data_IF_384013166711
#
_entry.id   IF_384013166711
#
_cell.length_a   1.000
_cell.length_b   1.000
_cell.length_c   1.000
_cell.angle_alpha   90.00
_cell.angle_beta   90.00
_cell.angle_gamma   90.00
#
_symmetry.space_group_name_H-M   'P 1'
#
loop_
_entity.id
_entity.type
_entity.pdbx_description
1 polymer ?
#
# COMPACT_ATOMS: atom_id res chain seq x y z
N UNK A 1 -10.22 2.85 -20.11
CA UNK A 1 -10.06 1.92 -18.91
C UNK A 1 -9.48 3.52 -17.94
N UNK A 2 -8.86 4.29 -18.33
CA UNK A 2 -8.10 5.63 -17.20
C UNK A 2 -9.50 6.34 -16.83
N UNK A 3 -10.56 6.66 -18.27
CA UNK A 3 -11.11 7.05 -17.79
C UNK A 3 -12.59 7.08 -16.98
N UNK A 4 -12.65 5.96 -16.79
CA UNK A 4 -13.83 5.10 -16.34
C UNK A 4 -13.56 4.17 -15.52
N UNK A 5 -12.62 3.61 -15.15
CA UNK A 5 -12.12 2.77 -13.79
C UNK A 5 -11.51 3.15 -12.71
N UNK A 6 -11.97 2.79 -11.27
CA UNK A 6 -11.08 3.28 -9.98
C UNK A 6 -9.61 2.14 -10.35
N UNK A 7 -8.69 2.75 -9.71
CA UNK A 7 -7.49 1.65 -9.10
C UNK A 7 -8.04 0.56 -9.21
N UNK A 8 -8.73 0.33 -7.62
CA UNK A 8 -9.39 -0.99 -7.48
C UNK A 8 -9.97 -1.93 -8.07
N UNK A 9 -10.66 -1.67 -9.68
CA UNK A 9 -11.10 -1.70 -10.23
C UNK A 9 -10.01 -2.20 -11.45
N UNK A 10 -9.42 -1.76 -11.33
CA UNK A 10 -7.76 -2.01 -12.34
C UNK A 10 -7.30 -3.49 -11.83
N UNK A 11 -6.99 -3.33 -10.52
CA UNK A 11 -6.31 -3.96 -9.72
C UNK A 11 -7.23 -5.18 -9.37
N UNK A 12 -7.87 -5.75 -9.40
CA UNK A 12 -8.75 -6.90 -9.31
C UNK A 12 -9.03 -7.48 -10.59
N UNK A 13 -9.29 -6.92 -11.29
CA UNK A 13 -8.90 -7.52 -12.79
C UNK A 13 -7.57 -7.92 -13.03
N UNK A 14 -6.68 -7.15 -12.55
CA UNK A 14 -5.18 -7.78 -13.12
C UNK A 14 -4.95 -8.50 -12.35
N UNK A 15 -5.61 -9.37 -10.86
CA UNK A 15 -5.64 -10.03 -9.62
C UNK A 15 -6.14 -11.51 -9.76
N UNK A 16 -7.59 -11.13 -11.00
CA UNK A 16 -8.21 -12.30 -11.21
C UNK A 16 -8.53 -12.26 -12.47
N UNK A 17 -8.41 -11.69 -13.21
CA UNK A 17 -8.57 -11.93 -14.71
C UNK A 17 -10.04 -11.67 -15.68
N UNK A 18 -11.17 -10.78 -14.32
CA UNK A 18 -12.60 -10.19 -14.37
C UNK A 18 -12.58 -8.75 -13.67
N UNK A 19 -13.48 -8.24 -14.61
CA UNK A 19 -13.72 -6.89 -14.20
C UNK A 19 -14.72 -7.30 -12.97
N UNK A 20 -14.92 -6.42 -11.23
CA UNK A 20 -15.46 -7.23 -10.39
C UNK A 20 -16.83 -6.76 -10.24
N UNK A 21 -17.89 -7.35 -9.95
CA UNK A 21 -19.01 -6.41 -9.97
C UNK A 21 -18.94 -5.59 -8.42
N UNK A 22 -20.22 -5.02 -7.97
CA UNK A 22 -20.28 -4.21 -6.92
C UNK A 22 -19.90 -4.77 -5.88
N UNK A 23 -20.50 -6.05 -5.15
CA UNK A 23 -20.32 -6.08 -4.07
C UNK A 23 -18.66 -6.74 -4.17
N UNK A 24 -17.51 -7.66 -5.02
CA UNK A 24 -16.69 -7.60 -5.26
C UNK A 24 -15.55 -6.62 -5.07
N UNK A 25 -15.92 -5.71 -5.61
CA UNK A 25 -15.13 -4.13 -5.54
C UNK A 25 -15.22 -3.96 -4.40
N UNK A 26 -16.42 -3.54 -3.47
CA UNK A 26 -16.96 -3.32 -2.31
C UNK A 26 -15.94 -3.99 -0.98
N UNK A 27 -15.82 -5.69 -1.63
CA UNK A 27 -14.90 -6.28 -0.66
C UNK A 27 -13.60 -5.99 -0.74
N UNK A 28 -12.90 -6.15 -1.92
CA UNK A 28 -11.60 -5.65 -2.17
C UNK A 28 -11.20 -4.35 -1.92
N UNK A 29 -11.80 -3.68 -2.13
CA UNK A 29 -11.41 -2.28 -1.51
C UNK A 29 -10.95 -2.14 -0.13
N UNK A 30 -12.30 -2.82 0.70
CA UNK A 30 -11.87 -3.01 2.47
C UNK A 30 -10.87 -4.11 2.74
N UNK A 31 -10.78 -5.21 1.94
CA UNK A 31 -9.17 -5.89 1.81
C UNK A 31 -7.81 -4.98 1.99
N UNK A 32 -7.83 -4.35 0.71
CA UNK A 32 -6.89 -3.02 0.27
C UNK A 32 -6.69 -2.46 1.91
N UNK A 33 -7.65 -1.51 2.50
CA UNK A 33 -8.10 -0.51 2.89
C UNK A 33 -7.33 -1.33 4.39
N UNK A 34 -7.85 -2.45 5.03
CA UNK A 34 -7.24 -3.29 6.40
C UNK A 34 -5.78 -3.28 6.32
N UNK A 35 -4.88 -3.52 5.05
CA UNK A 35 -3.81 -3.96 4.71
C UNK A 35 -2.81 -2.98 4.79
N UNK A 36 -3.14 -1.54 4.97
CA UNK A 36 -2.21 -0.41 4.45
C UNK A 36 -1.42 -0.22 5.99
N UNK A 37 -1.63 -0.50 7.38
CA UNK A 37 -0.79 -0.38 7.95
C UNK A 37 0.87 -1.28 8.05
N UNK A 38 2.01 -0.33 8.35
CA UNK A 38 3.24 -0.93 8.32
C UNK A 38 3.29 -1.27 9.88
N UNK A 39 3.90 -2.33 9.78
CA UNK A 39 4.96 -2.90 11.13
C UNK A 39 5.27 -1.80 11.36
N UNK A 40 5.40 -1.46 12.77
CA UNK A 40 6.10 -0.64 13.56
C UNK A 40 8.21 -0.61 13.47
N UNK A 41 8.46 -1.76 13.37
CA UNK A 41 10.04 -2.25 12.57
C UNK A 41 10.13 -1.17 11.41
N UNK A 42 8.98 -1.92 10.25
CA UNK A 42 9.13 -0.94 8.81
C UNK A 42 9.66 0.53 9.04
N UNK A 43 8.54 1.39 9.86
CA UNK A 43 8.26 2.67 10.23
C UNK A 43 9.81 3.56 10.61
N UNK A 44 10.33 2.16 11.59
CA UNK A 44 11.64 2.51 12.52
C UNK A 44 12.52 2.50 11.24
N UNK A 45 12.78 1.65 10.40
CA UNK A 45 14.17 1.50 9.37
C UNK A 45 13.59 2.70 8.45
N UNK A 46 12.43 3.15 7.87
CA UNK A 46 12.74 4.01 7.23
C UNK A 46 13.18 5.08 7.85
N UNK A 47 13.13 5.47 9.32
CA UNK A 47 13.56 6.38 9.83
C UNK A 47 14.85 6.36 9.99
N UNK A 48 15.64 5.39 9.92
CA UNK A 48 16.70 5.01 10.01
C UNK A 48 18.06 5.54 8.80
N UNK A 49 17.23 5.98 7.78
CA UNK A 49 17.73 5.61 6.15
C UNK A 49 17.90 7.29 6.14
N UNK A 50 19.35 7.14 5.08
CA UNK A 50 19.83 8.49 5.44
C UNK A 50 18.93 9.50 4.34
N UNK A 51 18.73 11.31 4.64
CA UNK A 51 17.96 11.95 3.93
C UNK A 51 18.43 11.72 2.18
N UNK A 52 20.16 11.25 1.90
CA UNK A 52 20.62 11.94 0.64
C UNK A 52 19.83 10.43 0.31
N UNK A 53 19.33 9.72 1.12
CA UNK A 53 18.75 8.28 0.15
C UNK A 53 18.34 8.10 -1.22
N UNK A 54 18.34 7.52 -2.52
CA UNK A 54 17.16 7.68 -3.38
C UNK A 54 16.20 6.59 -3.01
N UNK A 55 14.70 7.90 -3.19
CA UNK A 55 13.56 6.60 -2.96
C UNK A 55 13.02 5.56 -3.43
N UNK A 56 13.72 5.23 -4.62
CA UNK A 56 13.97 3.51 -4.93
C UNK A 56 14.85 2.57 -4.00
N UNK A 57 15.55 3.11 -3.30
CA UNK A 57 16.04 2.65 -2.46
C UNK A 57 15.73 2.16 -1.56
N UNK A 58 14.91 3.42 -0.59
CA UNK A 58 14.16 3.02 0.27
C UNK A 58 13.05 2.44 -0.10
N UNK A 59 12.06 2.35 -1.41
CA UNK A 59 11.12 1.60 -1.27
C UNK A 59 11.56 0.27 -1.52
N UNK A 60 12.97 -0.33 -2.39
CA UNK A 60 13.38 -1.60 -1.97
C UNK A 60 13.72 -2.19 -1.15
N UNK A 61 13.76 -1.48 -0.07
CA UNK A 61 14.14 -2.11 1.19
C UNK A 61 13.17 -2.31 1.83
N UNK A 62 12.11 -1.52 1.74
CA UNK A 62 10.57 -1.35 2.54
C UNK A 62 10.36 -2.49 2.50
N UNK A 63 10.05 -3.09 0.94
CA UNK A 63 9.39 -4.06 0.32
C UNK A 63 10.36 -4.94 0.73
N UNK A 64 11.24 -5.13 0.88
CA UNK A 64 12.02 -6.50 1.10
C UNK A 64 11.63 -6.94 2.59
N UNK A 65 11.48 -5.39 3.51
CA UNK A 65 11.52 -5.58 4.74
C UNK A 65 9.75 -6.13 4.76
N UNK A 66 8.71 -5.58 4.58
CA UNK A 66 7.57 -6.32 4.56
C UNK A 66 7.77 -7.72 4.51
N UNK A 67 8.23 -8.36 3.62
CA UNK A 67 8.49 -9.58 3.70
C UNK A 67 8.89 -10.21 4.17
N UNK A 68 9.62 -9.62 5.27
CA UNK A 68 10.06 -10.53 6.46
C UNK A 68 8.94 -10.86 7.80
N UNK A 69 7.84 -9.95 7.81
CA UNK A 69 6.72 -10.06 8.56
C UNK A 69 5.49 -10.60 7.98
N UNK A 70 5.90 -11.01 6.37
CA UNK A 70 4.50 -11.58 5.89
C UNK A 70 4.33 -13.33 6.66
N UNK A 71 3.24 -14.26 6.90
CA UNK A 71 3.17 -15.09 7.80
C UNK A 71 3.27 -16.09 6.48
N UNK A 72 2.92 -15.67 5.00
CA UNK A 72 2.70 -16.64 4.14
C UNK A 72 4.06 -16.39 3.09
N UNK A 73 4.95 -16.02 3.59
CA UNK A 73 6.49 -15.68 2.90
C UNK A 73 6.97 -16.62 2.04
N UNK A 74 6.98 -18.29 2.75
CA UNK A 74 7.55 -18.75 2.16
C UNK A 74 6.40 -20.62 1.41
N UNK A 75 5.09 -19.84 1.18
CA UNK A 75 3.92 -20.24 0.95
C UNK A 75 3.73 -19.67 -0.18
N UNK A 76 3.95 -20.07 -1.55
CA UNK A 76 3.87 -20.18 -3.47
C UNK A 76 2.49 -20.52 -3.87
N UNK A 77 1.96 -21.20 -3.03
CA UNK A 77 0.54 -21.25 -3.75
C UNK A 77 -0.21 -19.52 -4.14
N UNK A 78 -1.01 -19.97 -5.12
CA UNK A 78 -1.89 -19.09 -6.18
C UNK A 78 -2.23 -18.51 -5.05
N UNK A 79 -3.19 -18.98 -3.98
CA UNK A 79 -4.15 -18.03 -3.13
C UNK A 79 -3.35 -17.56 -2.12
N UNK A 80 -2.09 -17.64 -1.84
CA UNK A 80 -0.84 -17.18 -0.57
C UNK A 80 -0.44 -15.86 -1.89
N UNK A 81 -0.15 -16.37 -3.18
CA UNK A 81 0.50 -15.34 -3.84
C UNK A 81 -0.69 -14.38 -3.83
N UNK A 82 -2.13 -14.24 -4.37
CA UNK A 82 -3.29 -13.22 -4.37
C UNK A 82 -3.17 -12.77 -3.22
N UNK A 83 -3.01 -12.81 -1.96
CA UNK A 83 -2.96 -12.34 -0.62
C UNK A 83 -1.91 -11.45 -0.26
N UNK A 84 -0.91 -11.94 -0.61
CA UNK A 84 0.87 -11.53 -0.71
C UNK A 84 0.51 -9.93 -1.67
N UNK A 85 0.08 -10.41 -3.05
CA UNK A 85 -0.67 -8.78 -4.09
C UNK A 85 -0.99 -8.15 -3.12
N UNK A 86 -2.30 -8.40 -2.32
CA UNK A 86 -3.02 -7.48 -1.88
C UNK A 86 -2.28 -6.65 -0.72
N UNK A 87 -1.51 -7.70 0.39
CA UNK A 87 -1.22 -6.91 1.07
C UNK A 87 0.23 -5.47 0.50
N UNK A 88 0.97 -6.31 -0.48
CA UNK A 88 1.90 -4.88 -1.07
C UNK A 88 1.35 -3.78 -2.07
N UNK A 89 0.08 -4.18 -2.50
CA UNK A 89 -0.52 -3.48 -3.25
C UNK A 89 -0.90 -1.99 -2.04
N UNK A 90 -1.35 -2.22 -0.86
CA UNK A 90 -1.95 -1.53 0.19
C UNK A 90 -0.29 -1.25 0.77
N UNK A 91 0.36 -1.84 1.13
CA UNK A 91 1.70 -1.37 1.76
C UNK A 91 2.85 -0.75 1.34
N UNK A 92 2.74 -0.62 -0.21
CA UNK A 92 3.63 -0.31 -1.00
C UNK A 92 3.33 1.51 -1.41
N UNK A 93 2.00 1.76 -1.24
CA UNK A 93 1.46 3.13 -0.87
C UNK A 93 2.09 3.87 0.13
N UNK A 94 1.73 2.95 1.19
CA UNK A 94 2.22 3.49 2.85
C UNK A 94 3.88 3.77 2.74
N UNK A 95 4.47 2.85 2.27
CA UNK A 95 6.13 3.22 2.28
C UNK A 95 6.65 4.25 1.79
N UNK A 96 5.39 4.70 0.20
CA UNK A 96 5.95 5.80 -0.33
C UNK A 96 5.53 6.96 0.45
N UNK A 97 4.57 7.39 0.99
CA UNK A 97 4.20 8.21 1.61
C UNK A 97 4.57 8.47 3.08
N UNK A 98 5.01 7.66 3.64
CA UNK A 98 5.72 7.77 5.15
C UNK A 98 7.19 7.84 5.07
N UNK A 99 7.55 7.24 4.01
CA UNK A 99 8.83 7.49 3.40
C UNK A 99 8.79 9.19 2.97
N UNK A 100 8.03 9.68 2.16
CA UNK A 100 8.47 10.91 2.07
C UNK A 100 7.85 11.84 3.03
N UNK A 101 6.89 11.53 3.82
CA UNK A 101 6.73 12.56 4.96
C UNK A 101 8.39 12.41 6.12
N UNK A 102 8.88 11.52 6.07
CA UNK A 102 9.99 11.19 7.37
C UNK A 102 11.13 11.95 6.16
N UNK A 103 11.53 11.48 5.44
CA UNK A 103 12.27 12.36 4.47
C UNK A 103 12.16 13.90 4.58
N UNK A 104 11.10 14.55 4.86
CA UNK A 104 10.75 15.72 4.86
C UNK A 104 10.58 16.53 6.42
N UNK A 105 10.98 15.55 7.07
CA UNK A 105 11.19 15.63 8.65
C UNK A 105 9.37 16.22 9.47
N UNK A 106 8.71 15.21 8.47
CA UNK A 106 7.20 15.01 9.16
C UNK A 106 6.63 13.57 9.82
N UNK A 107 5.58 13.56 10.74
CA UNK A 107 5.57 12.15 11.20
C UNK A 107 4.59 11.53 10.15
N UNK A 108 4.57 10.10 10.08
CA UNK A 108 3.71 9.59 9.32
C UNK A 108 2.27 9.75 9.89
N UNK A 109 1.30 9.54 8.70
CA UNK A 109 -0.17 10.06 9.46
C UNK A 109 -0.39 8.71 9.17
N UNK A 110 -1.60 8.49 9.99
CA UNK A 110 -2.77 7.76 10.15
C UNK A 110 -3.36 7.07 9.07
N UNK A 111 -3.56 6.05 8.84
CA UNK A 111 -4.56 5.26 7.51
C UNK A 111 -6.07 6.02 7.68
N UNK A 112 -6.82 6.12 6.62
CA UNK A 112 -7.98 6.60 6.83
C UNK A 112 -8.58 5.17 5.83
N UNK A 113 -9.71 4.47 6.43
CA UNK A 113 -9.99 3.14 6.00
C UNK A 113 -11.29 3.46 5.28
N UNK A 114 -11.78 4.75 5.33
CA UNK A 114 -13.55 5.07 4.52
C UNK A 114 -12.50 5.82 3.50
N UNK A 115 -11.45 5.75 3.10
CA UNK A 115 -10.86 6.26 1.35
C UNK A 115 -10.57 5.60 0.54
N UNK A 116 -10.73 5.88 -0.73
CA UNK A 116 -10.35 4.71 -1.78
C UNK A 116 -8.42 4.47 -1.43
N UNK A 117 -7.51 3.57 -2.61
CA UNK A 117 -6.55 3.13 -2.78
C UNK A 117 -6.05 4.99 -2.70
N UNK A 118 -6.43 5.64 -4.24
CA UNK A 118 -5.30 6.94 -4.42
C UNK A 118 -6.30 7.98 -3.44
N UNK A 119 -7.45 8.38 -2.43
CA UNK A 119 -7.66 8.75 -1.52
C UNK A 119 -6.68 8.96 -0.65
N UNK A 120 -6.52 7.49 -0.19
CA UNK A 120 -5.54 7.51 0.88
C UNK A 120 -4.22 7.89 0.86
N UNK A 121 -3.99 7.83 -0.61
CA UNK A 121 -2.60 8.12 -0.80
C UNK A 121 -2.14 9.40 -1.01
N UNK A 122 -2.99 10.23 -1.29
CA UNK A 122 -3.03 11.69 -1.30
C UNK A 122 -3.09 12.71 -0.19
N UNK A 123 -3.91 11.78 0.87
CA UNK A 123 -4.21 12.11 2.22
C UNK A 123 -3.24 12.35 2.78
N UNK A 124 -2.07 11.37 2.76
CA UNK A 124 -0.84 10.68 3.48
C UNK A 124 -0.05 11.83 3.16
N UNK A 125 0.22 12.33 1.82
CA UNK A 125 1.07 12.75 1.00
C UNK A 125 0.58 14.15 1.52
N UNK A 126 -0.60 15.12 1.69
CA UNK A 126 -0.95 16.46 1.84
C UNK A 126 -1.14 16.74 3.16
N UNK A 127 -1.52 15.76 3.56
CA UNK A 127 -2.26 16.17 5.42
C UNK A 127 -3.81 16.31 5.72
N UNK A 128 -4.27 16.62 3.58
CA UNK A 128 -5.48 17.06 4.01
C UNK A 128 -6.76 16.03 3.01
N UNK A 129 -7.57 15.71 3.36
CA UNK A 129 -8.74 14.46 2.45
C UNK A 129 -8.64 15.34 0.97
N UNK A 130 -8.18 14.64 0.15
CA UNK A 130 -8.69 14.72 -1.42
C UNK A 130 -10.57 15.74 -1.63
N UNK A 131 -10.54 16.45 -2.43
CA UNK A 131 -12.33 16.42 -2.85
C UNK A 131 -12.66 15.49 -3.78
#
# INVERSE_FOLDING_TARGET
>A
MAEQASFEEVAYLLLNGELPNLKNLVEFTRQIAAERELAAQVVKMLRLMPRSAHPMDMLRTGVSMLGVFDPELNDNSHAANVRKSIRLIARVSTLITDGWRILHGEEPLPEKPDLTQAGNFFYKLKGEVPQ
#
